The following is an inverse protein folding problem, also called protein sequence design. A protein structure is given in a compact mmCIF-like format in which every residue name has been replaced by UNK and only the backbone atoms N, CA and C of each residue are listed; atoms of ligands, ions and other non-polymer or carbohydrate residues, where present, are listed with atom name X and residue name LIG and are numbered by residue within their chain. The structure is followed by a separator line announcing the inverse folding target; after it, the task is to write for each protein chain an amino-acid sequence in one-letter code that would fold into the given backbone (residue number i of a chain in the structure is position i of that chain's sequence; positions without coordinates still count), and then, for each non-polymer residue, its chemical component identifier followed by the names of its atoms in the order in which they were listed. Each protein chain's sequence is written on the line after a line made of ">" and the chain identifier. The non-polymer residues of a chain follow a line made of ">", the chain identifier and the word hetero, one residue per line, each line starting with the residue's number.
data_IF_109504556253
#
_entry.id   IF_109504556253
#
_cell.length_a   1.000
_cell.length_b   1.000
_cell.length_c   1.000
_cell.angle_alpha   90.00
_cell.angle_beta   90.00
_cell.angle_gamma   90.00
#
_symmetry.space_group_name_H-M   'P 1'
#
loop_
_entity.id
_entity.type
_entity.pdbx_description
1 polymer ?
#
# COMPACT_ATOMS: atom_id res chain seq x y z
N UNK A 1 11.15 -43.58 43.66
CA UNK A 1 9.08 -43.47 43.64
C UNK A 1 8.86 -41.95 42.82
N UNK A 2 9.25 -40.83 43.79
CA UNK A 2 8.74 -39.69 43.67
C UNK A 2 8.75 -39.05 42.28
N UNK A 3 9.99 -39.39 41.42
CA UNK A 3 10.18 -39.16 40.08
C UNK A 3 9.75 -39.74 38.52
N UNK A 4 9.15 -41.00 39.36
CA UNK A 4 8.25 -42.06 38.01
C UNK A 4 6.84 -41.02 38.08
N UNK A 5 6.47 -40.57 39.27
CA UNK A 5 5.27 -39.78 39.67
C UNK A 5 5.21 -38.62 39.18
N UNK A 6 6.25 -37.84 38.48
CA UNK A 6 6.65 -36.34 38.32
C UNK A 6 6.45 -36.92 36.64
N UNK A 7 6.98 -38.25 36.25
CA UNK A 7 7.32 -38.16 34.75
C UNK A 7 5.11 -38.64 34.30
N UNK A 8 4.86 -39.33 34.94
CA UNK A 8 3.62 -39.72 34.71
C UNK A 8 2.37 -38.59 35.11
N UNK A 9 2.83 -37.65 36.12
CA UNK A 9 2.05 -36.44 35.34
C UNK A 9 1.91 -35.06 34.66
N UNK A 10 3.71 -35.38 33.90
CA UNK A 10 3.98 -34.56 33.16
C UNK A 10 2.77 -34.49 31.55
N UNK A 11 2.68 -36.62 31.46
CA UNK A 11 2.27 -37.00 30.36
C UNK A 11 0.72 -36.61 30.08
N UNK A 12 0.17 -36.45 31.84
CA UNK A 12 -1.07 -36.13 31.74
C UNK A 12 -2.11 -35.16 31.15
N UNK A 13 -0.91 -33.86 31.54
CA UNK A 13 -0.86 -32.42 31.45
C UNK A 13 -1.38 -32.05 29.27
N UNK A 14 -0.63 -33.28 28.89
CA UNK A 14 -0.58 -32.94 27.54
C UNK A 14 -1.53 -33.44 26.65
N UNK A 15 -2.88 -34.00 27.21
CA UNK A 15 -4.00 -34.94 27.02
C UNK A 15 -5.41 -33.72 27.35
N UNK A 16 -4.96 -32.56 28.10
CA UNK A 16 -6.10 -32.17 28.01
C UNK A 16 -6.57 -31.73 26.64
N UNK A 17 -7.84 -31.25 26.37
CA UNK A 17 -8.10 -31.03 24.86
C UNK A 17 -8.21 -29.44 25.54
N UNK A 18 -7.09 -28.82 24.09
CA UNK A 18 -6.89 -27.17 24.18
C UNK A 18 -8.58 -26.75 24.42
N UNK A 19 -9.02 -25.54 25.32
CA UNK A 19 -10.14 -25.27 25.54
C UNK A 19 -9.86 -23.37 25.41
N UNK A 20 -10.20 -23.32 23.91
CA UNK A 20 -9.98 -22.52 23.52
C UNK A 20 -11.86 -21.38 23.97
N UNK A 21 -11.18 -20.59 24.94
CA UNK A 21 -12.82 -19.80 25.21
C UNK A 21 -12.71 -18.72 24.34
N UNK A 22 -13.67 -18.81 23.29
CA UNK A 22 -13.94 -18.37 21.88
C UNK A 22 -15.12 -16.70 23.24
N UNK A 23 -14.70 -15.82 23.00
CA UNK A 23 -16.01 -14.66 23.64
C UNK A 23 -16.91 -14.88 22.49
N UNK A 24 -18.16 -15.17 22.40
CA UNK A 24 -19.35 -14.77 21.48
C UNK A 24 -19.02 -13.50 20.38
N UNK A 25 -18.66 -12.23 20.90
CA UNK A 25 -18.77 -11.25 19.79
C UNK A 25 -17.72 -11.08 18.93
N UNK A 26 -16.72 -11.66 19.18
CA UNK A 26 -15.44 -11.80 18.31
C UNK A 26 -14.71 -12.71 17.44
N UNK A 27 -15.99 -13.06 17.12
CA UNK A 27 -16.63 -13.71 15.88
C UNK A 27 -15.73 -14.44 14.86
N UNK A 28 -16.06 -15.28 13.91
CA UNK A 28 -15.47 -16.12 12.98
C UNK A 28 -14.47 -16.09 12.55
N UNK A 29 -14.06 -15.01 12.68
CA UNK A 29 -12.36 -14.70 11.93
C UNK A 29 -11.62 -15.60 13.05
N UNK A 30 -11.46 -15.38 14.15
CA UNK A 30 -10.89 -15.44 15.43
C UNK A 30 -10.74 -17.20 15.97
N UNK A 31 -11.99 -17.89 15.28
CA UNK A 31 -12.44 -18.99 15.02
C UNK A 31 -11.13 -20.04 13.45
N UNK A 32 -11.66 -19.29 12.67
CA UNK A 32 -9.92 -19.40 11.72
C UNK A 32 -8.97 -19.57 12.11
N UNK A 33 -8.38 -18.35 12.62
CA UNK A 33 -7.21 -18.28 13.28
C UNK A 33 -7.01 -19.58 14.22
N UNK A 34 -8.06 -19.98 15.38
CA UNK A 34 -7.48 -20.52 16.29
C UNK A 34 -7.64 -22.48 15.61
N UNK A 35 -8.47 -22.47 14.59
CA UNK A 35 -7.98 -23.57 13.32
C UNK A 35 -6.80 -24.06 12.89
N UNK A 36 -6.37 -22.91 12.19
CA UNK A 36 -5.26 -22.94 11.81
C UNK A 36 -4.16 -23.46 12.71
N UNK A 37 -4.49 -22.54 13.65
CA UNK A 37 -3.30 -22.57 14.51
C UNK A 37 -3.01 -23.91 15.05
N UNK A 38 -4.39 -24.34 15.42
CA UNK A 38 -4.25 -25.90 16.04
C UNK A 38 -3.72 -27.05 15.09
N UNK A 39 -3.79 -26.58 13.95
CA UNK A 39 -3.49 -27.34 12.43
C UNK A 39 -2.08 -27.23 12.89
N UNK A 40 -1.54 -26.10 12.72
CA UNK A 40 -0.06 -25.51 12.90
C UNK A 40 0.44 -26.61 13.69
N UNK A 41 -0.07 -26.35 15.31
CA UNK A 41 0.40 -27.55 16.22
C UNK A 41 0.93 -29.09 15.84
N UNK A 42 -0.25 -29.12 16.04
CA UNK A 42 -0.31 -30.46 15.37
C UNK A 42 0.56 -31.25 14.08
N UNK A 43 0.19 -30.19 13.13
CA UNK A 43 1.83 -30.98 12.09
C UNK A 43 2.95 -30.87 12.49
N UNK A 44 3.67 -29.99 13.27
CA UNK A 44 5.02 -29.83 14.36
C UNK A 44 4.53 -30.81 15.59
N UNK A 45 3.43 -31.09 16.22
CA UNK A 45 3.54 -32.15 16.85
C UNK A 45 3.74 -34.08 16.91
N UNK A 46 3.10 -34.00 15.21
CA UNK A 46 2.84 -35.11 14.81
C UNK A 46 4.16 -35.67 14.19
N UNK A 47 5.19 -34.37 13.52
CA UNK A 47 6.59 -35.01 13.15
C UNK A 47 7.10 -33.60 12.48
N UNK A 48 7.67 -33.14 13.58
CA UNK A 48 8.89 -32.11 13.58
C UNK A 48 9.08 -31.38 12.01
N UNK A 49 9.27 -32.41 11.09
CA UNK A 49 9.57 -33.04 9.63
C UNK A 49 8.74 -32.37 8.97
N UNK A 50 7.03 -32.62 9.34
CA UNK A 50 5.94 -32.78 8.33
C UNK A 50 5.87 -31.40 7.18
N UNK A 51 5.98 -30.18 7.85
CA UNK A 51 5.94 -28.91 7.22
C UNK A 51 6.51 -27.83 7.91
N UNK A 52 7.95 -27.82 7.53
CA UNK A 52 9.29 -27.06 7.56
C UNK A 52 9.03 -25.62 6.71
N UNK A 53 8.58 -25.86 6.04
CA UNK A 53 8.08 -24.34 4.77
C UNK A 53 7.01 -23.88 4.87
N UNK A 54 7.19 -22.95 5.58
CA UNK A 54 5.98 -21.68 5.52
C UNK A 54 6.55 -20.73 4.87
N UNK A 55 5.44 -20.35 4.07
CA UNK A 55 5.42 -19.29 2.99
C UNK A 55 3.91 -18.34 3.09
N UNK A 56 4.21 -16.74 2.74
CA UNK A 56 3.05 -16.03 2.79
C UNK A 56 3.14 -15.45 1.83
N UNK A 57 1.93 -15.33 0.82
CA UNK A 57 2.11 -14.58 -0.67
C UNK A 57 0.43 -13.75 -1.00
N UNK A 58 0.78 -13.05 -1.29
CA UNK A 58 -0.46 -11.90 -1.80
C UNK A 58 -0.93 -11.82 -3.09
N UNK A 59 -2.12 -11.75 -3.17
CA UNK A 59 -2.11 -11.20 -4.89
C UNK A 59 -3.55 -10.27 -4.66
N UNK A 60 -4.11 -9.42 -5.66
CA UNK A 60 -4.75 -8.74 -5.75
C UNK A 60 -5.90 -9.33 -7.08
N UNK A 61 -7.30 -9.41 -7.00
CA UNK A 61 -7.87 -9.88 -8.60
C UNK A 61 -8.86 -8.96 -8.36
N UNK A 62 -8.84 -8.65 -10.43
CA UNK A 62 -10.32 -8.00 -10.37
C UNK A 62 -11.30 -8.24 -10.49
N UNK A 63 -11.68 -9.05 -10.18
CA UNK A 63 -13.32 -10.02 -9.81
C UNK A 63 -13.86 -10.21 -8.06
N UNK A 64 -14.67 -10.75 -7.67
CA UNK A 64 -15.64 -11.00 -6.34
C UNK A 64 -14.93 -12.22 -5.79
N UNK A 65 -14.43 -12.10 -4.58
CA UNK A 65 -13.82 -12.75 -3.18
C UNK A 65 -14.24 -13.71 -3.88
N UNK A 66 -15.39 -14.28 -3.41
CA UNK A 66 -16.25 -15.24 -3.80
C UNK A 66 -15.98 -16.35 -5.08
N UNK A 67 -15.94 -15.30 -6.28
CA UNK A 67 -15.64 -16.24 -7.18
C UNK A 67 -14.48 -16.88 -7.53
N UNK A 68 -13.38 -15.96 -6.48
CA UNK A 68 -11.74 -16.56 -6.30
C UNK A 68 -12.04 -17.46 -5.24
N UNK A 69 -12.38 -17.44 -4.22
CA UNK A 69 -13.01 -18.92 -3.69
C UNK A 69 -13.12 -19.95 -4.18
N UNK A 70 -14.89 -19.65 -4.47
CA UNK A 70 -15.29 -20.73 -5.55
C UNK A 70 -14.14 -21.42 -6.29
N UNK A 71 -13.56 -20.57 -7.36
CA UNK A 71 -12.87 -21.56 -8.66
C UNK A 71 -11.77 -22.00 -7.52
N UNK A 72 -10.98 -21.60 -6.57
CA UNK A 72 -9.88 -22.30 -5.35
C UNK A 72 -10.03 -23.42 -5.41
N UNK A 73 -11.37 -23.43 -4.45
CA UNK A 73 -11.68 -24.65 -4.13
C UNK A 73 -12.19 -25.67 -4.94
N UNK A 74 -12.69 -25.55 -6.07
CA UNK A 74 -13.17 -26.46 -6.93
C UNK A 74 -12.01 -26.57 -7.84
N UNK A 75 -11.11 -25.81 -8.56
CA UNK A 75 -9.81 -25.86 -9.77
C UNK A 75 -8.32 -26.22 -8.67
N UNK A 76 -8.09 -26.16 -7.57
CA UNK A 76 -6.83 -26.21 -7.15
C UNK A 76 -6.51 -27.49 -6.77
N UNK A 77 -7.46 -28.52 -6.66
CA UNK A 77 -7.36 -30.15 -6.44
C UNK A 77 -6.82 -30.67 -5.13
N UNK A 78 -7.27 -29.34 -4.09
CA UNK A 78 -6.58 -29.49 -3.04
C UNK A 78 -8.48 -29.76 -2.42
N UNK A 79 -8.50 -30.57 -0.98
CA UNK A 79 -9.54 -30.21 -0.23
C UNK A 79 -10.08 -29.11 0.54
N UNK A 80 -11.44 -28.57 0.13
CA UNK A 80 -11.63 -27.20 0.72
C UNK A 80 -12.47 -27.02 1.74
N UNK A 81 -11.87 -25.93 2.76
CA UNK A 81 -12.83 -26.06 3.96
C UNK A 81 -12.85 -24.68 3.76
N UNK A 82 -14.68 -23.71 3.90
CA UNK A 82 -14.91 -22.41 4.10
C UNK A 82 -14.75 -22.25 5.56
N UNK A 83 -13.98 -21.58 5.82
CA UNK A 83 -14.25 -21.28 7.65
C UNK A 83 -15.02 -20.62 7.94
N UNK A 84 -14.92 -18.80 7.43
CA UNK A 84 -16.04 -18.00 7.55
C UNK A 84 -16.23 -17.00 6.03
N UNK A 85 -16.56 -16.11 5.93
CA UNK A 85 -17.01 -15.92 4.72
C UNK A 85 -15.58 -15.08 4.21
N UNK A 86 -14.54 -14.69 4.65
CA UNK A 86 -13.47 -13.71 3.85
C UNK A 86 -11.95 -15.41 4.39
N UNK A 87 -12.20 -16.37 5.05
CA UNK A 87 -11.48 -17.58 4.79
C UNK A 87 -12.01 -18.57 4.28
N UNK A 88 -10.36 -19.30 3.50
CA UNK A 88 -10.64 -20.81 3.11
C UNK A 88 -9.46 -21.58 3.09
N UNK A 89 -9.69 -22.68 4.04
CA UNK A 89 -8.90 -23.62 4.18
C UNK A 89 -8.21 -24.55 2.79
N UNK A 90 -7.32 -24.72 2.68
CA UNK A 90 -7.02 -25.91 1.83
C UNK A 90 -6.25 -26.71 1.86
N UNK A 91 -6.46 -28.08 1.77
CA UNK A 91 -6.07 -29.38 2.01
C UNK A 91 -5.12 -30.26 1.18
N UNK A 92 -4.35 -30.58 1.22
CA UNK A 92 -3.94 -31.48 0.62
C UNK A 92 -2.14 -32.83 1.23
N UNK A 93 -1.86 -33.66 0.21
CA UNK A 93 -0.52 -34.62 0.59
C UNK A 93 0.06 -33.74 1.34
N UNK A 94 1.14 -33.63 1.96
CA UNK A 94 2.30 -32.56 2.53
C UNK A 94 1.78 -31.17 2.42
N UNK A 95 1.11 -30.38 2.12
CA UNK A 95 0.73 -29.08 2.56
C UNK A 95 -0.56 -29.03 2.57
N UNK A 96 -0.65 -27.57 3.33
CA UNK A 96 -1.95 -26.90 3.69
C UNK A 96 -1.69 -25.64 3.33
N UNK A 97 -3.32 -24.70 3.09
CA UNK A 97 -2.84 -23.20 3.01
C UNK A 97 -4.44 -22.60 3.18
N UNK A 98 -3.60 -21.38 4.58
CA UNK A 98 -5.00 -20.62 4.63
C UNK A 98 -5.28 -19.47 3.78
N UNK A 99 -6.23 -19.22 3.17
CA UNK A 99 -6.26 -18.08 2.18
C UNK A 99 -7.47 -17.01 2.92
N UNK A 100 -6.83 -16.45 2.81
CA UNK A 100 -7.43 -14.60 3.63
C UNK A 100 -7.70 -14.01 2.66
N UNK A 101 -8.99 -13.51 2.38
CA UNK A 101 -9.66 -12.35 1.33
C UNK A 101 -10.32 -11.35 2.00
N UNK A 102 -10.28 -10.07 1.32
CA UNK A 102 -10.33 -9.07 1.60
C UNK A 102 -11.00 -7.97 0.50
N UNK A 103 -12.57 -7.76 0.81
CA UNK A 103 -13.45 -7.20 -0.44
C UNK A 103 -12.96 -5.45 -0.50
N UNK A 104 -12.71 -5.47 -1.66
CA UNK A 104 -12.12 -3.83 -1.93
C UNK A 104 -13.18 -3.22 -3.12
N UNK A 105 -13.45 -2.29 -3.14
CA UNK A 105 -14.52 -1.32 -4.30
C UNK A 105 -14.53 -2.30 -5.62
N UNK A 106 -13.30 -2.13 -6.20
CA UNK A 106 -12.96 -2.95 -7.16
C UNK A 106 -12.25 -3.80 -7.77
N UNK A 107 -11.80 -4.60 -6.62
CA UNK A 107 -11.31 -5.59 -6.74
C UNK A 107 -11.58 -6.71 -5.66
N UNK A 108 -10.81 -7.49 -4.82
CA UNK A 108 -10.51 -8.61 -3.89
C UNK A 108 -8.86 -8.34 -3.58
N UNK A 109 -8.53 -8.48 -2.44
CA UNK A 109 -7.07 -8.73 -2.02
C UNK A 109 -7.19 -10.28 -1.71
N UNK A 110 -5.96 -11.39 -1.90
CA UNK A 110 -6.17 -12.56 -0.91
C UNK A 110 -4.30 -12.58 -0.39
N UNK A 111 -4.38 -12.98 0.85
CA UNK A 111 -3.52 -13.68 1.39
C UNK A 111 -3.61 -15.19 1.60
N UNK A 112 -2.41 -15.76 1.20
CA UNK A 112 -2.04 -17.38 1.16
C UNK A 112 -1.02 -17.55 2.18
N UNK A 113 -1.27 -18.11 3.35
CA UNK A 113 -0.67 -18.61 4.53
C UNK A 113 -0.42 -20.24 4.03
N UNK A 114 0.86 -20.64 3.20
CA UNK A 114 0.90 -21.88 2.90
C UNK A 114 1.97 -22.68 3.65
N UNK A 115 1.87 -23.39 4.48
CA UNK A 115 2.84 -24.61 5.17
C UNK A 115 3.05 -26.35 4.39
N UNK A 116 4.10 -26.20 4.11
CA UNK A 116 4.36 -27.85 3.25
C UNK A 116 5.51 -28.37 3.68
N UNK A 117 5.78 -29.75 3.21
CA UNK A 117 6.72 -30.66 3.54
C UNK A 117 8.11 -30.49 3.43
N UNK A 118 8.31 -29.94 1.90
CA UNK A 118 9.59 -29.35 1.10
C UNK A 118 9.12 -27.74 0.31
N UNK A 119 10.04 -27.15 -0.28
CA UNK A 119 9.87 -25.98 -1.04
C UNK A 119 9.90 -26.44 -2.22
N UNK A 120 9.84 -27.71 -3.00
CA UNK A 120 9.81 -27.77 -4.36
C UNK A 120 7.89 -27.92 -4.23
N UNK A 121 7.34 -28.56 -3.15
CA UNK A 121 5.38 -28.49 -3.43
C UNK A 121 5.04 -27.16 -3.04
N UNK A 122 5.95 -26.80 -1.87
CA UNK A 122 5.65 -24.61 -1.62
C UNK A 122 5.82 -24.27 -2.92
N UNK A 123 6.50 -24.32 -4.06
CA UNK A 123 6.11 -23.36 -5.14
C UNK A 123 5.67 -24.10 -6.23
N UNK A 124 5.70 -25.38 -6.37
CA UNK A 124 4.21 -25.71 -7.14
C UNK A 124 2.96 -25.59 -6.63
N UNK A 125 2.60 -25.76 -5.75
CA UNK A 125 1.42 -25.18 -4.73
C UNK A 125 1.07 -23.59 -5.31
N UNK A 126 1.96 -22.87 -4.96
CA UNK A 126 1.65 -21.46 -5.42
C UNK A 126 1.54 -21.21 -6.42
N UNK A 127 2.31 -21.78 -7.59
CA UNK A 127 2.40 -21.39 -8.77
C UNK A 127 0.98 -21.65 -9.01
N UNK A 128 -0.09 -23.01 -8.88
CA UNK A 128 -0.98 -23.84 -9.04
C UNK A 128 -2.11 -22.56 -8.53
N UNK A 129 -2.04 -22.14 -7.40
CA UNK A 129 -2.90 -21.48 -6.87
C UNK A 129 -3.20 -19.98 -7.55
N UNK A 130 -1.88 -19.72 -7.73
CA UNK A 130 -1.98 -18.35 -8.78
C UNK A 130 -2.76 -18.75 -10.01
N UNK A 131 -2.36 -19.95 -10.82
CA UNK A 131 -2.97 -20.40 -11.68
C UNK A 131 -4.52 -20.42 -12.68
N UNK A 132 -4.80 -20.62 -10.46
CA UNK A 132 -6.39 -20.71 -10.82
C UNK A 132 -7.55 -18.99 -10.33
N UNK A 133 -6.09 -18.37 -9.92
CA UNK A 133 -6.69 -16.95 -9.87
C UNK A 133 -6.55 -16.28 -11.19
N UNK A 134 -6.19 -16.37 -12.10
CA UNK A 134 -5.70 -16.29 -13.58
C UNK A 134 -5.66 -15.07 -13.95
N UNK A 135 -5.93 -14.62 -14.87
CA UNK A 135 -5.31 -13.56 -15.78
C UNK A 135 -6.18 -11.86 -14.91
N UNK A 136 -7.34 -12.54 -14.33
CA UNK A 136 -7.61 -11.45 -13.62
C UNK A 136 -6.60 -10.88 -11.68
N UNK A 137 -5.52 -11.50 -12.27
CA UNK A 137 -4.88 -11.55 -11.11
C UNK A 137 -4.07 -9.94 -11.86
N UNK A 138 -3.89 -9.27 -10.27
CA UNK A 138 -3.30 -8.19 -10.56
C UNK A 138 -1.65 -8.06 -10.05
N UNK A 139 -0.74 -8.61 -11.06
CA UNK A 139 0.78 -9.26 -10.93
C UNK A 139 0.83 -7.84 -10.14
N UNK A 140 1.86 -8.13 -9.35
CA UNK A 140 2.96 -7.12 -8.83
C UNK A 140 2.64 -5.29 -8.82
N UNK A 141 1.46 -5.39 -8.77
CA UNK A 141 1.03 -3.47 -8.04
C UNK A 141 0.73 -3.60 -6.51
N UNK A 142 0.35 -5.17 -5.82
CA UNK A 142 0.07 -4.59 -4.52
C UNK A 142 0.74 -4.35 -3.35
N UNK A 143 0.24 -3.49 -2.83
CA UNK A 143 1.69 -3.31 -1.45
C UNK A 143 0.74 -2.95 -0.21
N UNK A 144 1.36 -3.25 0.87
CA UNK A 144 0.58 -3.19 2.36
C UNK A 144 1.05 -2.18 2.75
N UNK A 145 0.15 -1.93 3.24
CA UNK A 145 0.46 -0.20 4.56
C UNK A 145 -0.02 -0.36 5.62
N UNK A 146 1.04 -0.45 6.64
CA UNK A 146 1.31 -0.44 8.34
C UNK A 146 1.00 0.67 8.77
N UNK A 147 -0.47 1.64 8.67
CA UNK A 147 -0.65 2.63 9.18
C UNK A 147 -0.66 2.88 10.62
N UNK A 148 0.34 3.92 10.94
CA UNK A 148 0.64 4.37 12.51
C UNK A 148 0.12 5.56 12.85
N UNK A 149 -0.65 5.25 13.74
CA UNK A 149 -1.56 6.94 14.28
C UNK A 149 -1.61 6.66 15.92
N UNK A 150 -1.58 7.56 16.32
CA UNK A 150 -2.46 7.78 17.67
C UNK A 150 -3.68 8.30 17.68
N UNK A 151 -4.79 7.17 18.59
CA UNK A 151 -5.78 7.38 18.96
C UNK A 151 -6.16 8.56 19.98
N UNK A 152 -7.65 8.65 20.14
CA UNK A 152 -8.17 9.74 21.01
C UNK A 152 -8.01 9.73 22.52
N UNK A 153 -7.42 8.64 22.66
CA UNK A 153 -6.75 8.57 24.31
C UNK A 153 -4.91 8.75 24.23
N UNK A 154 -4.45 9.01 23.29
CA UNK A 154 -3.04 9.13 22.97
C UNK A 154 -2.39 7.86 22.61
N UNK A 155 -3.48 6.51 22.63
CA UNK A 155 -2.47 5.15 22.78
C UNK A 155 -2.13 5.15 21.23
N UNK A 156 -1.08 4.27 21.00
CA UNK A 156 -0.48 4.00 19.90
C UNK A 156 -1.56 2.85 19.23
N UNK A 157 -1.96 3.27 17.66
CA UNK A 157 -3.04 2.43 17.41
C UNK A 157 -2.24 2.33 16.07
N UNK A 158 -2.47 0.94 15.77
CA UNK A 158 -1.63 0.48 14.18
C UNK A 158 -3.02 -0.14 13.27
N UNK A 159 -3.06 0.09 11.79
CA UNK A 159 -4.04 -0.66 11.32
C UNK A 159 -3.29 -1.02 9.68
N UNK A 160 -3.51 -2.17 9.19
CA UNK A 160 -2.71 -3.02 8.47
C UNK A 160 -3.89 -3.21 7.03
N UNK A 161 -3.55 -2.67 6.13
CA UNK A 161 -4.24 -3.03 5.10
C UNK A 161 -3.69 -3.41 3.46
N UNK A 162 -4.12 -3.60 2.40
CA UNK A 162 -3.25 -3.83 0.90
C UNK A 162 -3.76 -2.94 0.14
N UNK A 163 -3.48 -2.36 -0.33
CA UNK A 163 -3.61 -1.30 -1.83
C UNK A 163 -3.27 -1.71 -2.69
N UNK A 164 -4.00 -1.45 -4.20
CA UNK A 164 -3.73 -1.57 -5.47
C UNK A 164 -2.77 -0.02 -5.97
N UNK A 165 -2.33 -0.33 -6.67
CA UNK A 165 -1.36 0.69 -7.68
C UNK A 165 -2.10 0.87 -9.07
N UNK A 166 -2.74 1.13 -9.09
CA UNK A 166 -3.25 0.87 -10.32
C UNK A 166 -3.77 2.43 -11.32
N UNK A 167 -2.95 3.63 -10.43
CA UNK A 167 -2.76 4.69 -10.93
C UNK A 167 -2.77 4.73 -12.24
N UNK A 168 -2.73 5.02 -13.23
CA UNK A 168 -1.88 5.02 -14.06
C UNK A 168 -1.59 6.78 -14.53
N UNK A 169 -0.52 6.84 -13.99
CA UNK A 169 0.71 8.43 -14.28
C UNK A 169 0.96 8.75 -15.90
N UNK A 170 0.62 9.98 -16.15
CA UNK A 170 0.86 10.33 -17.68
C UNK A 170 1.43 11.50 -17.14
N UNK A 171 3.26 11.77 -18.45
CA UNK A 171 4.15 12.87 -18.16
C UNK A 171 3.85 14.18 -17.84
N UNK A 172 2.35 14.24 -18.73
CA UNK A 172 1.86 15.49 -18.58
C UNK A 172 1.31 16.20 -17.71
N UNK A 173 1.03 14.90 -16.59
CA UNK A 173 0.83 15.49 -15.11
C UNK A 173 1.87 15.84 -13.97
N UNK A 174 2.98 15.92 -14.35
CA UNK A 174 4.76 15.98 -13.79
C UNK A 174 5.29 16.39 -15.08
N UNK A 175 5.11 17.84 -15.78
CA UNK A 175 5.95 18.57 -16.70
C UNK A 175 7.38 19.02 -15.85
N UNK A 176 6.97 19.29 -14.50
CA UNK A 176 8.41 19.77 -13.43
C UNK A 176 9.94 18.44 -13.47
N UNK A 177 9.27 17.35 -14.13
CA UNK A 177 10.53 16.24 -13.85
C UNK A 177 11.03 16.59 -15.46
N UNK A 178 12.61 16.42 -15.33
CA UNK A 178 13.45 16.34 -16.83
C UNK A 178 13.42 15.01 -17.10
N UNK A 179 12.59 13.93 -17.19
CA UNK A 179 12.68 12.69 -17.97
C UNK A 179 10.88 12.31 -17.29
N UNK A 180 10.90 11.24 -18.19
CA UNK A 180 9.17 10.55 -18.12
C UNK A 180 9.05 10.09 -16.95
N UNK A 181 7.75 10.04 -16.23
CA UNK A 181 7.63 9.13 -14.93
C UNK A 181 8.42 8.13 -14.87
N UNK A 182 7.54 7.55 -15.20
CA UNK A 182 8.19 6.14 -15.23
C UNK A 182 9.47 5.58 -15.22
N UNK A 183 10.30 6.85 -15.97
CA UNK A 183 11.68 7.04 -15.99
C UNK A 183 12.20 6.98 -14.45
N UNK A 184 11.56 8.40 -14.17
CA UNK A 184 12.16 8.70 -12.84
C UNK A 184 12.00 8.11 -11.49
N UNK A 185 10.81 7.44 -11.64
CA UNK A 185 10.06 5.85 -10.33
C UNK A 185 11.42 5.07 -10.71
N UNK A 186 11.51 4.54 -12.16
CA UNK A 186 12.06 3.45 -11.95
C UNK A 186 14.04 3.43 -11.55
N UNK A 187 13.98 4.94 -11.75
CA UNK A 187 15.44 5.57 -11.11
C UNK A 187 15.66 5.35 -9.63
N UNK A 188 14.77 5.91 -9.05
CA UNK A 188 14.51 6.01 -7.54
C UNK A 188 14.47 4.80 -6.74
N UNK A 189 13.88 3.70 -7.37
CA UNK A 189 13.74 2.95 -6.84
C UNK A 189 15.09 1.60 -6.85
N UNK A 190 15.97 1.89 -7.77
CA UNK A 190 17.06 1.41 -8.22
C UNK A 190 18.38 2.48 -7.30
N UNK A 191 17.95 3.53 -6.89
CA UNK A 191 19.29 4.17 -6.91
C UNK A 191 19.92 3.97 -5.19
N UNK A 192 20.63 4.34 -4.71
CA UNK A 192 21.29 3.57 -3.51
C UNK A 192 20.67 4.61 -2.30
N UNK A 193 20.55 5.97 -2.67
CA UNK A 193 19.79 7.28 -1.99
C UNK A 193 18.60 6.47 -1.67
N UNK A 194 18.15 6.63 -0.60
CA UNK A 194 17.13 6.27 -0.07
C UNK A 194 16.21 7.32 0.26
N UNK A 195 16.37 8.42 0.42
CA UNK A 195 15.84 9.98 0.99
C UNK A 195 15.11 10.49 -0.98
N UNK A 196 13.70 10.84 -0.88
CA UNK A 196 13.06 11.32 -1.74
C UNK A 196 12.37 12.58 -1.00
N UNK A 197 12.28 13.35 -1.31
CA UNK A 197 11.32 14.66 -1.26
C UNK A 197 9.70 15.60 -1.87
N UNK A 198 8.91 14.75 -1.87
CA UNK A 198 8.04 15.85 -2.50
C UNK A 198 7.42 17.12 -1.98
N UNK A 199 7.60 17.74 -2.41
CA UNK A 199 7.05 19.38 -2.23
C UNK A 199 5.99 19.80 -3.10
N UNK A 200 5.15 20.69 -2.91
CA UNK A 200 3.85 21.47 -3.28
C UNK A 200 3.03 21.81 -2.45
N UNK A 201 2.03 22.16 -3.46
CA UNK A 201 0.39 22.23 -2.51
C UNK A 201 -0.45 21.01 -2.61
N UNK A 202 -1.44 21.10 -1.90
CA UNK A 202 -2.28 20.39 -1.84
C UNK A 202 -3.02 19.51 -3.66
N UNK A 203 -3.36 18.38 -3.78
CA UNK A 203 -4.02 18.50 -5.22
C UNK A 203 -2.66 18.52 -6.49
N UNK A 204 -1.76 18.30 -6.22
CA UNK A 204 -0.65 18.30 -7.43
C UNK A 204 -0.20 17.05 -7.50
N UNK A 205 -0.34 15.87 -6.96
CA UNK A 205 -0.67 14.64 -7.39
C UNK A 205 0.78 13.86 -6.57
N UNK A 206 1.46 14.60 -5.52
CA UNK A 206 2.39 14.05 -4.84
C UNK A 206 1.81 12.58 -4.08
N UNK A 207 0.92 12.50 -3.69
CA UNK A 207 0.13 10.85 -3.36
C UNK A 207 0.02 10.02 -4.08
N UNK A 208 -0.44 9.89 -5.69
CA UNK A 208 0.06 9.41 -6.64
C UNK A 208 0.98 8.93 -6.92
N UNK A 209 2.17 9.79 -7.08
CA UNK A 209 3.51 9.57 -7.52
C UNK A 209 3.74 8.45 -6.35
N UNK A 210 3.46 9.04 -4.69
CA UNK A 210 4.05 8.02 -3.79
C UNK A 210 3.56 6.62 -3.83
N UNK A 211 2.38 6.14 -4.58
CA UNK A 211 1.66 5.05 -4.96
C UNK A 211 2.15 4.33 -5.96
N UNK A 212 2.27 5.01 -7.16
CA UNK A 212 3.34 4.55 -8.32
C UNK A 212 4.66 3.88 -8.00
N UNK A 213 4.77 4.40 -7.27
CA UNK A 213 6.63 4.28 -6.46
C UNK A 213 6.58 2.91 -5.80
N UNK A 214 5.56 2.96 -5.08
CA UNK A 214 5.39 1.47 -4.23
C UNK A 214 4.44 0.35 -5.08
N UNK A 215 3.91 0.66 -5.93
CA UNK A 215 3.89 0.14 -6.90
C UNK A 215 5.04 -0.71 -8.07
N UNK A 216 6.12 0.24 -8.17
CA UNK A 216 7.15 0.39 -8.89
C UNK A 216 8.00 -0.71 -7.88
N UNK A 217 7.93 -0.70 -6.73
CA UNK A 217 8.96 -1.28 -5.36
C UNK A 217 8.42 -2.52 -5.35
N UNK A 218 6.80 -2.78 -5.60
CA UNK A 218 6.36 -4.61 -5.31
C UNK A 218 6.67 -4.85 -6.86
N UNK A 219 6.55 -4.31 -8.10
CA UNK A 219 7.19 -5.25 -8.82
C UNK A 219 8.33 -5.58 -9.21
N UNK A 220 9.30 -4.72 -8.46
CA UNK A 220 10.85 -5.01 -8.88
C UNK A 220 11.24 -6.77 -7.46
N UNK A 221 10.82 -6.22 -6.44
CA UNK A 221 10.23 -7.33 -5.53
C UNK A 221 10.14 -8.31 -5.86
N UNK A 222 9.34 -8.20 -6.76
CA UNK A 222 8.56 -9.37 -7.16
C UNK A 222 7.20 -10.14 -6.29
N UNK A 223 7.11 -9.61 -5.19
CA UNK A 223 6.13 -9.62 -3.95
C UNK A 223 5.81 -8.33 -3.57
N UNK A 224 4.47 -8.19 -2.73
CA UNK A 224 3.87 -6.31 -2.35
C UNK A 224 5.07 -6.34 -1.37
N UNK A 225 5.19 -4.99 -1.87
CA UNK A 225 6.15 -3.88 -0.69
C UNK A 225 5.52 -3.64 0.92
N UNK A 226 5.97 -3.77 1.25
CA UNK A 226 5.66 -3.39 2.98
C UNK A 226 6.20 -2.29 3.39
N UNK A 227 5.17 -1.40 3.83
CA UNK A 227 5.27 -0.11 3.68
C UNK A 227 4.57 0.55 5.11
N UNK A 228 5.69 0.83 5.81
CA UNK A 228 5.04 1.78 7.15
C UNK A 228 5.05 3.15 6.95
N UNK A 229 3.66 3.63 7.01
CA UNK A 229 3.21 5.02 6.98
C UNK A 229 2.40 5.93 7.86
N UNK A 230 3.22 6.94 8.03
CA UNK A 230 2.29 7.55 8.86
C UNK A 230 2.28 9.68 8.52
N UNK A 231 0.95 10.42 9.48
CA UNK A 231 0.92 11.69 9.32
C UNK A 231 0.73 12.34 10.24
N UNK A 232 0.81 11.23 11.46
CA UNK A 232 0.93 11.92 12.79
C UNK A 232 2.05 12.35 13.65
N UNK A 233 1.78 13.22 13.56
CA UNK A 233 3.60 14.26 14.52
C UNK A 233 4.43 13.47 15.93
N UNK A 234 3.04 12.97 16.76
CA UNK A 234 3.13 12.41 17.80
C UNK A 234 3.92 10.81 17.26
N UNK A 235 3.25 9.98 16.78
CA UNK A 235 4.00 8.83 16.24
C UNK A 235 5.51 9.40 16.08
N UNK A 236 6.00 10.15 15.06
CA UNK A 236 7.27 10.22 15.02
C UNK A 236 8.15 11.02 15.90
N UNK A 237 7.83 11.50 16.77
CA UNK A 237 8.25 11.77 17.98
C UNK A 237 8.59 10.64 19.41
N UNK A 238 7.97 9.29 19.03
CA UNK A 238 8.54 8.00 19.12
C UNK A 238 9.41 7.28 18.46
N UNK A 239 10.55 6.73 19.45
CA UNK A 239 11.85 6.22 18.88
C UNK A 239 11.63 4.91 18.68
N UNK A 240 10.34 4.02 18.98
CA UNK A 240 10.23 2.70 18.32
C UNK A 240 9.45 2.91 16.66
N UNK A 241 8.84 3.76 16.27
CA UNK A 241 8.59 3.71 14.65
C UNK A 241 9.44 3.58 14.00
N UNK A 242 11.06 4.66 14.79
CA UNK A 242 12.09 4.08 13.94
C UNK A 242 12.96 2.59 14.08
N UNK A 243 12.81 2.43 15.14
CA UNK A 243 13.23 1.07 15.42
C UNK A 243 12.80 -0.06 14.65
N UNK A 244 10.86 0.00 14.52
CA UNK A 244 10.20 -0.62 13.99
C UNK A 244 10.85 -1.04 12.24
N UNK A 245 10.86 0.35 11.90
CA UNK A 245 11.05 0.31 10.31
C UNK A 245 12.45 -0.13 9.92
N UNK A 246 14.31 -0.18 10.94
CA UNK A 246 15.05 -0.48 10.74
C UNK A 246 15.00 -2.38 11.16
N UNK A 247 14.16 -2.69 12.02
CA UNK A 247 14.62 -3.62 12.36
C UNK A 247 13.22 -4.95 11.92
N UNK A 248 12.36 -4.06 11.22
CA UNK A 248 11.69 -4.69 10.83
C UNK A 248 11.44 -5.50 9.28
N UNK A 249 10.71 -5.68 8.68
CA UNK A 249 10.53 -6.41 6.65
C UNK A 249 10.05 -5.04 6.13
N UNK A 250 10.14 -3.79 6.67
CA UNK A 250 9.54 -2.42 5.91
C UNK A 250 10.01 -2.52 4.37
N UNK A 251 9.71 -2.07 3.00
CA UNK A 251 10.54 -2.08 2.13
C UNK A 251 10.52 -0.38 2.04
N UNK A 252 9.67 0.41 2.78
CA UNK A 252 9.52 1.87 2.40
C UNK A 252 8.84 2.23 3.78
N UNK A 253 9.31 3.77 4.31
CA UNK A 253 8.41 4.52 5.06
C UNK A 253 7.80 5.52 4.13
N UNK A 254 6.92 5.89 4.58
CA UNK A 254 6.07 7.08 3.96
C UNK A 254 5.20 7.89 5.19
N UNK A 255 5.94 9.27 4.80
CA UNK A 255 5.77 10.32 5.88
C UNK A 255 4.63 11.10 5.11
N UNK A 256 3.42 11.07 5.41
CA UNK A 256 2.84 12.70 4.69
C UNK A 256 2.91 14.15 5.74
N UNK A 257 2.26 14.71 5.00
CA UNK A 257 2.45 16.17 5.73
C UNK A 257 3.77 16.51 6.61
N UNK A 258 5.07 16.42 5.90
CA UNK A 258 5.97 16.16 7.07
C UNK A 258 6.67 17.46 6.94
N UNK A 259 5.52 18.68 6.71
CA UNK A 259 6.31 20.14 6.93
C UNK A 259 7.03 20.28 8.04
N UNK A 260 6.42 20.21 9.60
CA UNK A 260 7.10 20.19 10.59
C UNK A 260 8.99 19.91 11.03
N UNK A 261 8.67 18.82 10.01
CA UNK A 261 9.99 17.29 9.91
C UNK A 261 11.27 18.20 9.59
N UNK A 262 10.48 18.60 8.19
CA UNK A 262 11.64 19.02 7.18
C UNK A 262 12.19 20.43 7.55
N UNK A 263 12.01 21.02 8.15
CA UNK A 263 12.30 22.41 8.73
C UNK A 263 13.52 22.19 8.99
N UNK A 264 14.19 23.61 9.26
CA UNK A 264 15.54 23.49 10.01
C UNK A 264 16.09 23.16 11.44
N UNK A 265 16.94 22.33 11.39
CA UNK A 265 17.41 22.30 13.35
C UNK A 265 17.72 23.59 13.59
N UNK A 266 18.18 24.43 12.91
CA UNK A 266 18.07 26.03 13.52
C UNK A 266 16.73 26.74 14.48
N UNK A 267 15.62 25.76 13.89
CA UNK A 267 14.25 26.18 14.00
C UNK A 267 13.47 25.30 15.50
N UNK A 268 14.59 24.34 15.98
CA UNK A 268 14.48 23.65 17.10
C UNK A 268 14.05 22.29 17.03
N UNK A 269 13.76 21.83 15.29
CA UNK A 269 13.71 20.89 14.78
C UNK A 269 14.97 19.41 15.60
N UNK A 270 14.22 19.10 16.66
CA UNK A 270 15.44 17.77 17.40
C UNK A 270 14.73 16.35 16.28
N UNK A 271 13.53 16.37 16.18
CA UNK A 271 13.09 14.85 15.62
C UNK A 271 14.10 14.61 14.47
N UNK A 272 13.83 15.33 13.16
CA UNK A 272 14.86 15.52 12.18
C UNK A 272 16.02 14.12 11.97
N UNK A 273 16.91 14.76 13.15
CA UNK A 273 18.33 13.73 13.52
C UNK A 273 17.92 12.19 13.28
N UNK A 274 16.71 11.92 13.79
CA UNK A 274 16.41 10.48 13.91
C UNK A 274 16.05 9.84 12.45
N UNK A 275 15.55 10.52 11.36
CA UNK A 275 16.19 10.01 10.18
C UNK A 275 17.17 10.16 9.58
N UNK A 276 18.27 11.24 9.93
CA UNK A 276 19.22 11.08 9.62
C UNK A 276 20.22 9.83 9.97
N UNK A 277 19.56 9.41 10.85
CA UNK A 277 20.28 8.23 10.95
C UNK A 277 20.05 7.10 10.74
N UNK A 278 18.27 6.96 10.24
CA UNK A 278 18.37 5.80 9.47
C UNK A 278 18.77 6.03 7.87
N UNK A 279 18.94 7.27 7.68
CA UNK A 279 19.59 7.57 6.40
C UNK A 279 20.73 7.01 5.83
N UNK A 280 21.90 7.77 6.94
CA UNK A 280 22.94 7.38 6.98
C UNK A 280 23.82 6.51 7.48
N UNK A 281 22.94 5.96 8.84
CA UNK A 281 23.16 4.74 9.90
C UNK A 281 24.57 3.62 9.38
N UNK A 282 24.99 3.52 10.21
CA UNK A 282 25.73 1.83 10.66
C UNK A 282 25.06 0.64 10.17
N UNK A 283 23.64 0.90 10.28
CA UNK A 283 23.20 0.00 9.84
C UNK A 283 22.31 0.28 8.56
N UNK A 284 22.68 -0.42 7.36
CA UNK A 284 22.86 0.05 6.11
C UNK A 284 21.27 -0.91 5.83
N UNK A 285 20.10 0.20 5.69
CA UNK A 285 18.51 -0.34 5.19
C UNK A 285 18.93 -0.48 3.40
N UNK A 286 20.21 -1.60 3.35
CA UNK A 286 19.52 -1.82 1.75
C UNK A 286 18.40 -2.03 1.06
N UNK A 287 18.24 -1.01 0.06
CA UNK A 287 17.34 -1.27 -0.75
C UNK A 287 15.85 -0.37 0.02
N UNK A 288 16.04 -0.08 1.36
CA UNK A 288 14.50 0.60 1.97
C UNK A 288 14.37 2.02 1.47
N UNK A 289 13.55 2.91 1.42
CA UNK A 289 12.83 4.03 1.11
C UNK A 289 12.36 4.52 2.15
N UNK A 290 13.13 6.14 2.16
CA UNK A 290 12.13 6.82 2.56
C UNK A 290 11.45 8.11 2.11
N UNK A 291 10.23 8.24 1.68
CA UNK A 291 9.35 8.82 1.43
C UNK A 291 8.81 10.21 1.77
N UNK A 292 8.91 11.93 1.67
CA UNK A 292 8.32 12.81 2.73
C UNK A 292 7.39 13.35 1.57
N UNK A 293 6.22 13.36 1.86
CA UNK A 293 5.56 14.36 1.21
C UNK A 293 5.38 15.83 2.18
N UNK A 294 5.08 16.86 1.35
CA UNK A 294 5.29 18.45 2.34
C UNK A 294 4.50 19.36 1.46
N UNK A 295 3.96 20.06 2.38
CA UNK A 295 3.50 21.48 1.25
C UNK A 295 4.25 22.76 1.48
N UNK A 296 5.03 22.38 2.36
CA UNK A 296 6.51 23.65 2.04
C UNK A 296 6.66 24.10 0.50
N UNK A 297 6.82 25.23 0.28
CA UNK A 297 7.07 25.71 -1.18
C UNK A 297 7.99 25.43 -1.73
N UNK A 298 9.12 25.65 -1.16
CA UNK A 298 10.01 25.12 -1.88
C UNK A 298 11.22 24.73 -1.17
N UNK A 299 12.79 23.86 -1.59
CA UNK A 299 13.08 23.15 -1.13
C UNK A 299 14.42 24.08 -0.05
N UNK A 300 14.31 25.35 -0.39
CA UNK A 300 15.09 26.05 0.55
C UNK A 300 14.91 26.19 1.78
N UNK A 301 13.52 25.96 2.54
CA UNK A 301 13.10 25.50 3.83
C UNK A 301 13.13 24.37 4.05
N UNK A 302 13.85 23.52 3.17
CA UNK A 302 14.70 21.39 3.64
C UNK A 302 15.57 22.59 4.65
N UNK A 303 16.00 21.38 5.72
CA UNK A 303 17.05 21.46 6.37
C UNK A 303 18.38 20.66 5.15
N UNK A 304 19.12 21.36 5.07
CA UNK A 304 20.29 20.99 4.13
C UNK A 304 20.83 19.27 4.74
N UNK A 305 20.64 19.13 5.71
CA UNK A 305 21.77 17.51 5.85
C UNK A 305 20.35 16.49 5.26
N UNK A 306 19.21 17.22 4.90
CA UNK A 306 18.06 16.15 4.25
C UNK A 306 18.36 15.85 2.81
N UNK A 307 19.32 16.90 2.34
CA UNK A 307 19.72 16.98 0.80
C UNK A 307 21.40 16.76 0.32
N UNK A 308 21.56 16.11 1.35
CA UNK A 308 22.96 15.59 0.96
C UNK A 308 22.75 14.78 -0.10
N UNK A 309 24.20 15.15 -0.98
CA UNK A 309 24.43 13.60 -1.84
C UNK A 309 24.77 12.23 -1.36
N UNK A 310 24.30 11.25 -1.84
CA UNK A 310 24.66 10.15 -1.35
C UNK A 310 23.62 9.61 -0.07
N UNK A 311 22.71 10.46 0.34
CA UNK A 311 21.02 10.36 1.24
C UNK A 311 20.08 10.48 0.49
N UNK A 312 19.56 11.94 -0.22
CA UNK A 312 18.64 12.29 -1.13
C UNK A 312 18.96 12.14 -2.30
N UNK A 313 18.08 11.13 -2.78
CA UNK A 313 17.74 11.10 -4.39
C UNK A 313 17.39 12.89 -4.93
N UNK A 314 15.93 12.75 -4.51
CA UNK A 314 15.88 14.12 -5.31
C UNK A 314 14.78 15.31 -3.98
N UNK A 315 14.56 16.51 -4.62
CA UNK A 315 14.06 16.99 -3.71
C UNK A 315 12.84 17.63 -4.68
N UNK A 316 11.48 17.04 -5.30
CA UNK A 316 11.01 17.05 -6.20
C UNK A 316 10.02 18.65 -6.27
N UNK A 317 9.56 19.83 -6.73
CA UNK A 317 8.62 20.26 -6.05
C UNK A 317 7.69 20.28 -7.75
N UNK A 318 6.29 19.36 -7.00
CA UNK A 318 5.14 19.20 -7.81
C UNK A 318 4.47 20.56 -8.04
N UNK A 319 4.28 21.31 -8.98
CA UNK A 319 3.74 22.23 -8.35
C UNK A 319 2.71 22.71 -9.67
N UNK A 320 1.65 23.08 -9.24
CA UNK A 320 0.16 23.82 -10.11
C UNK A 320 0.77 23.48 -11.67
N UNK A 321 0.52 23.26 -12.44
CA UNK A 321 0.60 23.16 -14.19
C UNK A 321 0.23 24.89 -14.07
N UNK A 322 0.45 25.35 -15.36
CA UNK A 322 0.23 26.44 -16.67
C UNK A 322 -1.24 26.18 -17.24
N UNK A 323 -1.39 27.30 -17.68
CA UNK A 323 -2.48 27.06 -18.50
C UNK A 323 -2.47 25.80 -19.62
N UNK A 324 -1.48 25.61 -20.22
CA UNK A 324 -0.86 25.27 -21.43
C UNK A 324 -0.50 23.76 -21.16
N UNK A 325 0.14 24.01 -19.77
CA UNK A 325 0.87 22.30 -19.48
C UNK A 325 -0.63 21.97 -18.75
N UNK A 326 -2.13 22.32 -18.25
CA UNK A 326 -2.79 21.82 -17.73
C UNK A 326 -3.80 21.63 -19.34
N UNK A 327 -3.43 21.96 -19.94
CA UNK A 327 -4.34 21.57 -21.57
C UNK A 327 -3.83 20.35 -22.24
N UNK A 328 -2.57 20.50 -22.15
CA UNK A 328 -1.80 19.29 -22.69
C UNK A 328 -2.18 17.83 -21.58
N UNK A 329 -2.83 18.00 -20.61
CA UNK A 329 -3.06 17.46 -19.30
C UNK A 329 -4.06 16.80 -19.81
N UNK A 330 -5.12 17.67 -20.22
CA UNK A 330 -6.50 17.41 -20.21
C UNK A 330 -6.79 16.80 -21.63
N UNK A 331 -5.63 17.17 -22.99
CA UNK A 331 -5.92 16.69 -23.84
C UNK A 331 -4.79 15.12 -24.14
N UNK A 332 -4.56 14.96 -23.42
CA UNK A 332 -3.95 13.40 -23.16
C UNK A 332 -5.06 12.47 -22.67
N UNK A 333 -5.65 12.99 -21.68
CA UNK A 333 -6.95 12.21 -20.76
C UNK A 333 -8.32 12.62 -21.70
N UNK A 334 -8.51 13.54 -22.64
CA UNK A 334 -9.77 13.05 -23.64
C UNK A 334 -8.86 12.22 -25.13
N UNK A 335 -7.61 11.25 -25.06
CA UNK A 335 -7.84 10.56 -25.85
C UNK A 335 -6.84 11.60 -27.24
N UNK A 336 -7.02 12.91 -27.33
CA UNK A 336 -6.72 13.85 -28.43
C UNK A 336 -7.91 14.51 -28.60
N UNK A 337 -9.06 14.45 -28.39
CA UNK A 337 -10.17 15.47 -28.58
C UNK A 337 -9.93 16.82 -27.92
N UNK A 338 -9.39 17.75 -28.86
CA UNK A 338 -9.21 18.98 -28.69
C UNK A 338 -10.01 20.15 -28.27
N UNK A 339 -11.57 19.69 -28.64
CA UNK A 339 -12.52 20.31 -28.21
C UNK A 339 -13.04 19.76 -26.93
N UNK A 340 -13.57 18.34 -26.61
CA UNK A 340 -13.69 18.01 -25.08
C UNK A 340 -12.60 18.57 -24.05
N UNK A 341 -10.83 18.24 -24.68
CA UNK A 341 -10.06 19.23 -23.67
C UNK A 341 -10.27 20.32 -23.25
N UNK A 342 -10.54 21.14 -23.91
CA UNK A 342 -10.97 22.86 -24.11
C UNK A 342 -11.97 22.78 -22.92
N UNK A 343 -13.16 22.19 -23.01
CA UNK A 343 -14.24 22.37 -21.93
C UNK A 343 -13.67 21.49 -20.72
N UNK A 344 -13.03 20.73 -20.59
CA UNK A 344 -12.65 20.16 -19.64
C UNK A 344 -11.84 21.07 -18.29
N UNK A 345 -10.72 21.66 -19.21
CA UNK A 345 -9.65 22.49 -18.69
C UNK A 345 -10.61 24.13 -18.83
N UNK A 346 -11.53 24.50 -19.00
CA UNK A 346 -12.55 25.70 -19.07
C UNK A 346 -13.38 25.79 -17.50
N UNK A 347 -14.02 24.27 -17.80
CA UNK A 347 -14.24 23.76 -15.86
C UNK A 347 -13.59 23.51 -14.77
N UNK A 348 -12.08 23.13 -15.08
CA UNK A 348 -11.19 23.08 -14.09
C UNK A 348 -10.52 24.09 -13.52
N UNK A 349 -10.73 25.17 -14.57
CA UNK A 349 -10.26 26.63 -13.98
C UNK A 349 -10.93 28.11 -13.85
N UNK A 350 -11.18 28.50 -12.83
CA UNK A 350 -11.97 29.91 -12.62
C UNK A 350 -11.12 30.66 -13.56
N UNK A 351 -11.97 31.65 -14.19
CA UNK A 351 -11.39 32.87 -15.27
C UNK A 351 -10.22 33.43 -14.98
N UNK A 352 -10.10 33.56 -13.70
CA UNK A 352 -8.92 34.53 -13.03
C UNK A 352 -7.71 33.60 -12.49
N UNK A 353 -7.80 32.43 -12.82
CA UNK A 353 -6.78 31.72 -12.22
C UNK A 353 -5.77 31.87 -13.38
N UNK A 354 -4.45 31.51 -13.24
CA UNK A 354 -3.08 31.33 -14.08
C UNK A 354 -2.97 29.54 -13.91
N UNK A 355 -3.24 29.15 -13.12
CA UNK A 355 -2.64 27.66 -12.89
C UNK A 355 -3.58 27.02 -12.32
N UNK A 356 -3.75 25.53 -12.98
CA UNK A 356 -4.30 24.51 -12.08
C UNK A 356 -4.23 23.46 -11.51
N UNK A 357 -4.47 22.51 -10.80
CA UNK A 357 -3.86 21.40 -10.52
C UNK A 357 -4.35 20.73 -10.98
N UNK A 358 -3.61 19.37 -11.15
CA UNK A 358 -3.77 18.03 -11.85
C UNK A 358 -4.71 17.77 -10.92
N UNK A 359 -5.49 17.55 -9.86
CA UNK A 359 -6.43 17.41 -8.95
C UNK A 359 -7.80 18.01 -10.04
N UNK A 360 -7.91 18.89 -10.17
CA UNK A 360 -8.76 19.86 -11.14
C UNK A 360 -9.27 19.33 -12.44
N UNK A 361 -8.27 18.98 -12.79
CA UNK A 361 -8.53 18.50 -14.11
C UNK A 361 -9.06 17.32 -14.43
N UNK A 362 -8.51 16.11 -13.72
CA UNK A 362 -9.00 14.74 -13.26
C UNK A 362 -10.30 14.74 -12.85
N UNK A 363 -10.71 15.67 -11.96
CA UNK A 363 -11.82 15.75 -11.60
C UNK A 363 -12.89 16.55 -12.53
N UNK A 364 -12.43 17.63 -13.31
CA UNK A 364 -13.26 17.72 -14.33
C UNK A 364 -13.54 17.10 -15.67
N UNK A 365 -12.89 16.04 -15.76
CA UNK A 365 -12.47 14.67 -16.52
C UNK A 365 -14.03 13.92 -16.42
N UNK A 366 -14.04 13.46 -15.44
CA UNK A 366 -14.98 12.91 -14.59
C UNK A 366 -16.61 13.36 -14.52
N UNK A 367 -16.26 14.82 -14.17
CA UNK A 367 -18.24 15.36 -14.32
C UNK A 367 -18.50 15.14 -15.73
N UNK A 368 -20.03 14.74 -16.04
CA UNK A 368 -20.94 14.10 -17.01
C UNK A 368 -20.78 16.11 -17.98
N UNK A 369 -20.90 16.51 -19.36
CA UNK A 369 -20.53 17.60 -19.87
C UNK A 369 -21.86 18.21 -19.41
N UNK A 370 -21.55 19.57 -18.42
CA UNK A 370 -22.95 20.38 -18.08
C UNK A 370 -23.54 20.62 -19.64
N UNK A 371 -24.69 20.86 -19.57
CA UNK A 371 -25.35 21.07 -20.13
C UNK A 371 -25.11 22.79 -20.77
N UNK A 372 -25.11 22.99 -22.17
CA UNK A 372 -24.61 24.42 -22.56
C UNK A 372 -25.90 25.24 -22.22
N UNK A 373 -26.25 25.92 -20.72
CA UNK A 373 -27.11 27.13 -20.96
C UNK A 373 -27.55 27.40 -21.74
N UNK A 374 -28.65 27.03 -22.49
CA UNK A 374 -29.05 27.98 -23.74
C UNK A 374 -29.88 29.37 -23.12
N UNK A 375 -28.49 30.56 -23.45
CA UNK A 375 -29.49 31.71 -23.43
C UNK A 375 -30.29 31.82 -23.83
N UNK A 376 -31.16 32.17 -23.04
CA UNK A 376 -33.22 32.60 -23.35
C UNK A 376 -33.13 33.46 -23.88
N UNK A 377 -33.29 33.02 -25.52
CA UNK A 377 -33.90 34.66 -26.21
C UNK A 377 -34.40 35.86 -25.34
N UNK A 378 -33.63 37.03 -25.96
CA UNK A 378 -34.38 38.51 -24.72
C UNK A 378 -36.32 38.42 -24.83
N UNK A 379 -36.89 37.92 -23.75
CA UNK A 379 -38.47 38.72 -23.72
C UNK A 379 -38.49 40.01 -24.83
N UNK A 380 -39.03 39.67 -26.09
CA UNK A 380 -39.78 40.91 -26.34
C UNK A 380 -40.74 41.48 -25.64
N UNK A 381 -40.57 43.01 -24.96
CA UNK A 381 -41.65 43.41 -24.12
C UNK A 381 -42.70 44.15 -25.07
N UNK A 382 -43.65 43.37 -25.42
CA UNK A 382 -45.22 43.98 -25.60
C UNK A 382 -44.95 45.21 -25.38
N UNK A 383 -45.57 46.31 -26.27
CA UNK A 383 -46.06 47.60 -25.73
C UNK A 383 -47.28 47.55 -26.15
N UNK A 384 -48.23 47.45 -25.38
CA UNK A 384 -49.91 48.08 -25.46
C UNK A 384 -50.09 49.25 -25.67
#
# INVERSE_FOLDING_TARGET
>A
MEQVINEMNMNKEIDKPFSVSLSFNDHMRDLGEAVMNTRVVRALDIAAASYPIHRQVRCAARRPMEQVFDDLALKSGLAAQRLYAGSLLLDGPGVFVQVNGYRKLTYCSCTFKLWARDIALAEATIAKLFRVVGDDRVRSQLFVVEWRMRDRDGDAASATFEEVADDVLVDEAYPMLAEPVDQFIDRYVQAPESVLILLGPPGTGKTRLVRAILGAMSRRKGDSAEVLYTADKQVLRSDSIFVDFVTGSHDAFVIEDADYLLQSRTDGNADLHRFLMVADGVVRTEGRKLLFTTNVPNAGAIDEALLRPGRCFAAVTVRRLTRDEGHRLALRLCDGDAARASRVLASAMRTDQRTVSAAEVYQAMRQPPQPVAQSMPPRVRATA
#
